data_IF_093815447511
#
_entry.id   IF_093815447511
#
_cell.length_a   1.000
_cell.length_b   1.000
_cell.length_c   1.000
_cell.angle_alpha   90.00
_cell.angle_beta   90.00
_cell.angle_gamma   90.00
#
_symmetry.space_group_name_H-M   'P 1'
#
loop_
_entity.id
_entity.type
_entity.pdbx_description
1 polymer ?
#
# COMPACT_ATOMS: atom_id res chain seq x y z
N UNK A 1 -16.64 -12.16 -6.36
CA UNK A 1 -16.82 -11.42 -6.44
C UNK A 1 -15.47 -10.43 -7.23
N UNK A 2 -15.43 -10.04 -8.28
CA UNK A 2 -14.36 -9.59 -8.71
C UNK A 2 -14.12 -8.03 -8.21
N UNK A 3 -12.66 -8.23 -8.10
CA UNK A 3 -12.25 -6.58 -6.91
C UNK A 3 -12.48 -5.65 -8.32
N UNK A 4 -11.78 -4.33 -8.03
CA UNK A 4 -11.61 -3.28 -8.53
C UNK A 4 -10.99 -3.05 -10.12
N UNK A 5 -9.92 -3.98 -10.26
CA UNK A 5 -9.54 -3.68 -11.11
C UNK A 5 -10.05 -5.00 -12.39
N UNK A 6 -11.86 -5.71 -12.34
CA UNK A 6 -12.07 -6.18 -13.06
C UNK A 6 -11.77 -7.73 -13.26
N UNK A 7 -10.63 -8.48 -12.77
CA UNK A 7 -10.15 -9.50 -13.07
C UNK A 7 -10.49 -10.98 -11.80
N UNK A 8 -11.17 -11.76 -12.17
CA UNK A 8 -11.51 -13.05 -10.91
C UNK A 8 -10.43 -13.19 -10.49
N UNK A 9 -10.70 -13.68 -9.00
CA UNK A 9 -9.71 -13.91 -7.54
C UNK A 9 -8.50 -13.10 -8.41
N UNK A 10 -8.59 -11.85 -8.25
CA UNK A 10 -7.17 -10.86 -8.46
C UNK A 10 -6.47 -11.28 -6.65
N UNK A 11 -5.22 -11.55 -6.82
CA UNK A 11 -4.56 -11.73 -5.38
C UNK A 11 -4.47 -10.36 -4.43
N UNK A 12 -4.59 -9.33 -5.63
CA UNK A 12 -3.78 -7.97 -4.87
C UNK A 12 -5.38 -7.13 -4.61
N UNK A 13 -6.30 -7.24 -5.41
CA UNK A 13 -7.76 -6.50 -4.74
C UNK A 13 -8.43 -6.65 -3.19
N UNK A 14 -8.30 -7.50 -2.89
CA UNK A 14 -8.89 -7.76 -1.78
C UNK A 14 -8.10 -6.93 -0.19
N UNK A 15 -6.75 -7.06 -0.81
CA UNK A 15 -5.92 -5.86 0.06
C UNK A 15 -6.34 -4.52 0.07
N UNK A 16 -7.05 -3.83 -1.07
CA UNK A 16 -6.83 -2.66 -1.86
C UNK A 16 -8.48 -2.21 -0.86
N UNK A 17 -8.01 -1.14 -0.45
CA UNK A 17 -8.82 -0.27 0.11
C UNK A 17 -8.96 1.39 -0.74
N UNK A 18 -10.44 1.51 -0.80
CA UNK A 18 -10.73 3.15 -1.68
C UNK A 18 -11.12 3.96 -0.46
N UNK A 19 -10.41 5.08 -0.32
CA UNK A 19 -11.08 6.17 0.63
C UNK A 19 -11.28 7.50 0.14
N UNK A 20 -11.61 8.36 0.37
CA UNK A 20 -11.56 9.80 -0.43
C UNK A 20 -10.62 11.19 0.34
N UNK A 21 -9.94 10.26 1.60
CA UNK A 21 -9.30 11.01 1.88
C UNK A 21 -8.69 9.66 3.43
N UNK A 22 -7.55 10.43 3.74
CA UNK A 22 -6.42 9.67 4.82
C UNK A 22 -6.29 10.89 5.71
N UNK A 23 -5.66 10.69 7.34
CA UNK A 23 -5.41 11.77 8.22
C UNK A 23 -3.84 11.18 8.31
N UNK A 24 -2.93 12.02 8.41
CA UNK A 24 -1.58 11.34 9.18
C UNK A 24 -1.45 11.91 10.62
N UNK A 25 -0.13 11.43 10.99
CA UNK A 25 -0.27 11.46 12.91
C UNK A 25 -0.67 12.93 13.20
N UNK A 26 -0.39 13.60 12.33
CA UNK A 26 -0.24 15.11 12.78
C UNK A 26 -2.11 15.45 12.55
N UNK A 27 -2.86 14.83 12.50
CA UNK A 27 -4.45 15.03 12.28
C UNK A 27 -4.47 16.00 11.01
N UNK A 28 -3.70 16.18 9.93
CA UNK A 28 -3.46 16.46 8.84
C UNK A 28 -4.33 15.39 7.44
N UNK A 29 -5.44 15.69 6.91
CA UNK A 29 -6.11 14.98 6.07
C UNK A 29 -5.56 15.17 4.41
N UNK A 30 -5.58 13.93 3.95
CA UNK A 30 -4.67 14.21 2.45
C UNK A 30 -6.11 13.87 1.50
N UNK A 31 -6.44 14.64 0.35
CA UNK A 31 -7.19 13.94 -0.85
C UNK A 31 -6.05 12.78 -1.27
N UNK A 32 -7.37 11.84 -1.65
CA UNK A 32 -6.66 10.56 -2.95
C UNK A 32 -7.95 10.87 -3.70
N UNK A 33 -6.71 11.70 -4.51
CA UNK A 33 -7.21 12.21 -6.09
C UNK A 33 -6.90 11.10 -7.15
N UNK A 34 -7.39 9.69 -7.41
CA UNK A 34 -7.55 9.40 -8.07
C UNK A 34 -8.18 7.60 -7.72
N UNK A 35 -9.14 7.15 -8.65
CA UNK A 35 -9.65 5.97 -8.62
C UNK A 35 -8.34 4.74 -9.55
N UNK A 36 -7.05 4.58 -9.06
CA UNK A 36 -6.15 3.87 -8.90
C UNK A 36 -6.33 2.32 -8.39
N UNK A 37 -6.00 1.25 -9.18
CA UNK A 37 -6.47 -0.25 -8.88
C UNK A 37 -4.75 -0.88 -8.75
N UNK A 38 -4.98 -2.06 -8.54
CA UNK A 38 -4.06 -3.02 -8.82
C UNK A 38 -3.33 -2.90 -10.63
N UNK A 39 -4.20 -2.54 -11.70
CA UNK A 39 -3.22 -2.39 -13.07
C UNK A 39 -2.66 -0.99 -13.06
N UNK A 40 -2.92 -0.19 -12.06
CA UNK A 40 -2.36 1.33 -12.57
C UNK A 40 -0.90 1.46 -11.99
N UNK A 41 0.48 1.64 -13.09
CA UNK A 41 1.47 1.98 -12.86
C UNK A 41 1.74 3.40 -13.02
N UNK A 42 3.54 3.60 -12.36
CA UNK A 42 3.77 4.84 -11.71
C UNK A 42 2.81 5.74 -10.99
N UNK A 43 2.84 5.25 -9.91
CA UNK A 43 2.05 5.51 -8.59
C UNK A 43 2.60 5.60 -7.22
N UNK A 44 1.78 7.03 -6.53
CA UNK A 44 2.49 6.80 -4.79
C UNK A 44 0.88 6.21 -4.29
N UNK A 45 1.70 5.03 -3.48
CA UNK A 45 0.70 4.32 -2.95
C UNK A 45 0.98 4.58 -1.06
N UNK A 46 -0.12 4.00 -0.75
CA UNK A 46 0.20 4.22 1.08
C UNK A 46 -0.33 2.83 1.30
N UNK A 47 0.59 2.39 2.42
CA UNK A 47 0.22 1.06 2.97
C UNK A 47 -0.09 0.94 4.11
N UNK A 48 -1.21 0.91 4.69
CA UNK A 48 -1.92 0.74 5.91
C UNK A 48 -2.32 -0.11 6.99
N UNK A 49 -1.57 -0.19 7.98
CA UNK A 49 -1.72 -1.57 9.02
C UNK A 49 -3.35 -1.17 9.66
N UNK A 50 -4.67 -1.88 9.16
CA UNK A 50 -5.60 -1.60 10.36
C UNK A 50 -5.58 -2.06 11.82
N UNK A 51 -4.78 -2.72 11.95
CA UNK A 51 -4.10 -3.04 14.20
C UNK A 51 -3.41 -1.70 14.32
N UNK A 52 -2.62 -1.25 13.97
CA UNK A 52 -1.85 0.48 14.68
C UNK A 52 -2.50 1.13 13.84
N UNK A 53 -3.08 1.11 12.58
CA UNK A 53 -3.63 2.57 12.13
C UNK A 53 -2.32 3.16 11.60
N UNK A 54 -1.60 2.46 11.30
CA UNK A 54 -0.42 3.22 10.75
C UNK A 54 -0.10 3.36 9.65
N UNK A 55 0.60 4.53 8.78
CA UNK A 55 0.47 4.56 7.24
C UNK A 55 1.90 4.89 6.89
N UNK A 56 2.17 3.76 5.81
CA UNK A 56 3.56 4.13 5.11
C UNK A 56 3.92 4.66 3.72
N UNK A 57 3.75 5.75 3.02
CA UNK A 57 3.98 5.94 2.12
C UNK A 57 5.22 5.40 1.00
N UNK A 58 4.53 5.04 -0.12
CA UNK A 58 5.32 4.16 -1.06
C UNK A 58 5.46 4.59 -2.51
N UNK A 59 6.64 5.90 -3.03
CA UNK A 59 6.69 6.01 -4.39
C UNK A 59 7.09 4.77 -5.20
N UNK A 60 6.42 4.28 -5.98
CA UNK A 60 6.48 3.21 -6.95
C UNK A 60 6.38 3.34 -8.25
N UNK A 61 7.65 3.44 -9.25
CA UNK A 61 8.00 3.29 -10.31
C UNK A 61 8.64 2.36 -11.40
N UNK A 62 7.96 2.12 -12.35
CA UNK A 62 8.71 1.36 -12.88
C UNK A 62 7.88 -0.25 -13.08
N UNK A 63 6.86 -0.43 -11.99
CA UNK A 63 5.72 -1.33 -12.25
C UNK A 63 4.63 -1.00 -11.98
N UNK A 64 3.72 -2.07 -12.05
CA UNK A 64 1.96 -1.63 -11.62
C UNK A 64 2.29 -2.20 -10.02
N UNK A 65 1.40 -1.89 -9.45
CA UNK A 65 0.91 -1.66 -8.28
C UNK A 65 0.50 -3.01 -7.67
N UNK A 66 0.22 -3.91 -9.04
CA UNK A 66 0.07 -5.35 -8.71
C UNK A 66 1.22 -6.24 -8.43
N UNK A 67 2.21 -6.20 -9.12
CA UNK A 67 3.57 -6.38 -9.02
C UNK A 67 4.33 -6.03 -7.29
N UNK A 68 3.84 -4.96 -7.14
CA UNK A 68 4.91 -4.17 -6.26
C UNK A 68 4.21 -4.59 -4.91
N UNK A 69 2.79 -4.88 -4.80
CA UNK A 69 2.48 -5.46 -3.61
C UNK A 69 2.13 -6.92 -3.41
N UNK A 70 2.38 -7.65 -4.80
CA UNK A 70 2.95 -9.19 -4.29
C UNK A 70 3.77 -9.24 -4.18
N UNK A 71 4.91 -8.61 -4.35
CA UNK A 71 5.89 -8.62 -3.81
C UNK A 71 5.86 -8.63 -2.14
N UNK A 72 5.55 -7.71 -1.82
CA UNK A 72 5.16 -6.90 -0.35
C UNK A 72 4.62 -8.56 0.24
N UNK A 73 3.41 -8.84 -0.65
CA UNK A 73 2.96 -9.86 0.18
C UNK A 73 3.42 -10.97 0.41
N UNK A 74 4.30 -11.64 -0.78
CA UNK A 74 5.49 -12.62 -0.64
C UNK A 74 6.49 -12.19 0.69
N UNK A 75 6.58 -11.34 0.89
CA UNK A 75 7.76 -11.00 1.90
C UNK A 75 7.14 -10.96 2.99
N UNK A 76 6.01 -10.53 3.68
CA UNK A 76 5.13 -10.57 4.97
C UNK A 76 5.51 -12.61 4.99
N UNK A 77 4.61 -13.08 4.01
CA UNK A 77 4.42 -14.48 4.17
C UNK A 77 5.72 -15.28 4.34
N UNK A 78 6.75 -15.05 3.92
CA UNK A 78 8.19 -15.44 3.40
C UNK A 78 9.10 -14.63 4.77
N UNK A 79 8.64 -14.09 5.74
CA UNK A 79 9.00 -12.91 6.78
C UNK A 79 10.65 -12.50 6.00
N UNK A 80 10.73 -12.39 4.56
CA UNK A 80 11.81 -11.36 4.54
C UNK A 80 12.48 -9.98 4.47
N UNK A 81 13.17 -9.30 5.02
CA UNK A 81 13.32 -8.49 5.75
C UNK A 81 13.41 -6.73 4.29
N UNK A 82 12.45 -6.52 4.98
CA UNK A 82 11.45 -5.01 4.06
C UNK A 82 10.93 -4.17 5.17
N UNK A 83 11.60 -3.05 5.01
CA UNK A 83 11.23 -1.87 6.07
C UNK A 83 9.27 -1.78 6.37
N UNK A 84 8.36 -1.94 5.22
CA UNK A 84 7.04 -2.33 5.10
C UNK A 84 6.37 -4.04 6.12
N UNK A 85 7.53 -4.80 4.94
CA UNK A 85 6.58 -5.94 5.32
C UNK A 85 7.14 -6.91 6.89
N UNK A 86 8.31 -6.19 7.36
CA UNK A 86 8.37 -6.37 8.94
C UNK A 86 7.42 -6.05 9.85
N UNK A 87 6.83 -5.44 9.65
CA UNK A 87 5.55 -4.98 10.70
C UNK A 87 4.43 -5.88 10.74
N UNK A 88 4.68 -6.41 9.32
CA UNK A 88 3.26 -7.42 8.89
C UNK A 88 3.48 -8.75 9.67
N UNK A 89 4.76 -9.16 10.07
CA UNK A 89 4.52 -10.70 10.96
C UNK A 89 5.66 -10.44 12.31
N UNK A 90 5.62 -9.43 13.04
CA UNK A 90 6.15 -9.08 14.13
C UNK A 90 4.97 -8.72 15.11
N UNK A 91 4.93 -8.68 16.31
CA UNK A 91 4.48 -7.88 17.38
C UNK A 91 2.79 -8.06 17.39
N UNK A 92 2.35 -9.47 16.56
CA UNK A 92 0.95 -10.34 16.95
C UNK A 92 0.24 -9.40 15.74
N UNK A 93 1.15 -8.68 14.47
CA UNK A 93 0.68 -8.43 13.46
C UNK A 93 0.64 -9.42 12.34
N UNK A 94 -0.78 -9.77 11.23
CA UNK A 94 -0.29 -10.53 10.35
C UNK A 94 -0.44 -9.96 8.81
N UNK A 95 -0.37 -10.34 8.02
CA UNK A 95 -0.99 -9.99 6.23
C UNK A 95 -2.79 -9.78 6.45
N UNK A 96 -3.44 -10.18 7.24
CA UNK A 96 -4.87 -9.51 7.90
C UNK A 96 -4.69 -8.16 7.85
N UNK A 97 -3.78 -7.20 8.87
CA UNK A 97 -3.90 -6.34 9.04
C UNK A 97 -2.96 -5.46 7.69
N UNK A 98 -2.62 -5.70 6.92
CA UNK A 98 -2.06 -5.57 5.12
C UNK A 98 -3.16 -4.56 4.64
N UNK A 99 -3.17 -3.52 4.46
CA UNK A 99 -4.10 -2.83 3.65
C UNK A 99 -3.04 -1.86 2.83
N UNK A 100 -3.93 -1.79 1.24
CA UNK A 100 -2.71 -0.56 0.10
C UNK A 100 -4.37 0.46 -0.16
N UNK A 101 -4.05 1.66 -0.79
CA UNK A 101 -4.19 2.91 -1.17
C UNK A 101 -3.11 3.57 -1.98
N UNK A 102 -4.26 3.70 -3.38
CA UNK A 102 -3.61 4.04 -4.55
C UNK A 102 -3.74 5.59 -3.99
N UNK A 103 -2.59 6.43 -4.14
CA UNK A 103 -3.49 7.91 -3.51
C UNK A 103 -3.01 8.83 -4.78
N UNK A 104 -2.04 8.78 -6.15
CA UNK A 104 -1.95 9.48 -7.22
C UNK A 104 -1.13 9.01 -7.84
N UNK A 105 -1.09 8.95 -9.53
CA UNK A 105 -0.01 8.96 -10.50
C UNK A 105 1.29 9.80 -10.40
N UNK A 106 2.55 8.87 -10.52
CA UNK A 106 3.89 10.40 -10.82
C UNK A 106 4.01 10.18 -12.22
N UNK A 107 4.61 11.27 -13.08
CA UNK A 107 5.61 10.97 -13.92
C UNK A 107 6.79 10.53 -13.57
N UNK A 108 7.39 10.61 -12.48
CA UNK A 108 8.67 10.11 -12.16
C UNK A 108 8.61 8.38 -12.83
N UNK A 109 9.64 8.35 -13.80
CA UNK A 109 9.88 6.56 -14.35
C UNK A 109 11.06 6.46 -14.42
N UNK A 110 11.02 4.84 -13.60
CA UNK A 110 12.56 4.40 -13.65
C UNK A 110 13.58 4.78 -12.50
N UNK A 111 12.86 5.06 -11.30
CA UNK A 111 13.52 5.44 -10.05
C UNK A 111 13.75 4.33 -9.01
N UNK A 112 14.15 3.87 -7.85
CA UNK A 112 14.07 3.16 -7.30
C UNK A 112 12.94 3.40 -6.01
N UNK A 113 12.34 2.99 -5.44
CA UNK A 113 10.99 3.04 -4.40
C UNK A 113 11.35 3.73 -2.96
N UNK A 114 10.67 5.14 -3.04
CA UNK A 114 10.79 5.49 -1.75
C UNK A 114 10.19 5.03 -1.25
N UNK A 115 10.45 5.50 0.44
CA UNK A 115 9.58 4.89 1.37
C UNK A 115 9.53 6.03 2.66
N UNK A 116 8.63 6.68 3.02
CA UNK A 116 8.48 7.63 3.96
C UNK A 116 7.04 7.19 4.84
N UNK A 117 7.32 7.26 6.46
CA UNK A 117 6.81 6.32 7.46
C UNK A 117 5.91 7.57 7.50
N UNK A 118 4.70 7.68 8.33
CA UNK A 118 4.13 8.23 9.02
C UNK A 118 3.43 7.51 10.33
N UNK A 119 3.88 7.91 11.34
CA UNK A 119 3.88 6.85 12.79
C UNK A 119 2.74 7.43 13.28
N UNK A 120 1.79 7.39 13.54
CA UNK A 120 0.70 7.93 14.50
C UNK A 120 1.00 7.01 15.73
N UNK A 121 1.66 7.43 16.42
CA UNK A 121 2.00 7.72 18.29
C UNK A 121 0.67 8.61 18.36
N UNK A 122 -0.23 7.99 19.30
CA UNK A 122 -0.77 8.68 20.16
C UNK A 122 -0.85 9.37 21.88
#
# INVERSE_FOLDING_TARGET
>A
MSGPCGAQRCAICPYTMTADYFTDPSCRKYSVRNNMDCKSSNAVYAVNCRRCRRYVYVEETGGTLYQGHLLKLSRIRTQQSDPVAEQFYTDGHSVDDFRIMGLKKTQRIGRVPQYHEAIMDG
#
